data_IF_107834177554
#
_entry.id   IF_107834177554
#
_cell.length_a   1.000
_cell.length_b   1.000
_cell.length_c   1.000
_cell.angle_alpha   90.00
_cell.angle_beta   90.00
_cell.angle_gamma   90.00
#
_symmetry.space_group_name_H-M   'P 1'
#
loop_
_entity.id
_entity.type
_entity.pdbx_description
1 polymer ?
#
# COMPACT_ATOMS: atom_id res chain seq x y z
N UNK A 1 68.65 -2.01 27.11
CA UNK A 1 68.27 -0.43 26.61
C UNK A 1 66.65 -0.91 25.72
N UNK A 2 65.50 0.31 26.63
CA UNK A 2 64.60 0.12 26.51
C UNK A 2 63.57 0.49 25.27
N UNK A 3 62.79 0.24 24.64
CA UNK A 3 61.52 0.99 24.82
C UNK A 3 60.61 0.14 24.74
N UNK A 4 59.32 0.04 25.40
CA UNK A 4 58.28 0.77 25.76
C UNK A 4 57.22 1.27 24.78
N UNK A 5 56.55 0.72 25.17
CA UNK A 5 54.70 0.85 25.05
C UNK A 5 54.13 0.86 23.48
N UNK A 6 53.04 1.14 23.06
CA UNK A 6 52.07 2.00 23.39
C UNK A 6 50.59 1.26 22.54
N UNK A 7 49.61 0.73 23.99
CA UNK A 7 48.14 0.13 23.58
C UNK A 7 47.68 1.50 22.25
N UNK A 8 47.00 0.91 21.04
CA UNK A 8 45.82 1.28 20.65
C UNK A 8 45.19 0.30 19.63
N UNK A 9 43.57 -0.62 19.80
CA UNK A 9 43.30 -1.18 18.68
C UNK A 9 42.80 0.24 18.22
N UNK A 10 43.09 0.41 16.60
CA UNK A 10 42.84 1.86 16.19
C UNK A 10 41.22 1.38 15.92
N UNK A 11 40.62 2.82 16.55
CA UNK A 11 39.60 3.25 17.12
C UNK A 11 38.67 3.89 15.30
N UNK A 12 38.73 2.65 14.17
CA UNK A 12 38.18 3.28 13.14
C UNK A 12 36.39 2.87 13.54
N UNK A 13 35.93 2.73 14.36
CA UNK A 13 34.43 3.34 14.37
C UNK A 13 33.92 3.98 12.59
N UNK A 14 32.93 3.63 12.91
CA UNK A 14 32.18 3.90 11.31
C UNK A 14 32.49 2.95 10.49
N UNK A 15 31.71 2.06 9.65
CA UNK A 15 30.68 1.91 9.03
C UNK A 15 29.83 1.24 9.78
N UNK A 16 28.90 2.02 10.74
CA UNK A 16 27.13 1.37 11.80
C UNK A 16 26.61 1.51 9.78
N UNK A 17 26.60 0.50 8.84
CA UNK A 17 26.03 0.35 7.66
C UNK A 17 24.24 -0.06 8.17
N UNK A 18 23.87 0.81 9.09
CA UNK A 18 22.15 0.65 9.08
C UNK A 18 21.52 0.55 7.77
N UNK A 19 22.22 -1.01 7.34
CA UNK A 19 20.73 -1.42 6.49
C UNK A 19 19.86 -1.89 7.31
N UNK A 20 18.99 -1.21 7.69
CA UNK A 20 17.71 -1.10 8.44
C UNK A 20 16.91 -1.94 7.38
N UNK A 21 17.19 -3.72 7.59
CA UNK A 21 16.38 -4.30 6.65
C UNK A 21 14.89 -3.96 6.94
N UNK A 22 14.41 -3.31 6.71
CA UNK A 22 12.79 -2.96 6.33
C UNK A 22 12.53 -4.46 6.33
N UNK A 23 11.74 -4.98 7.21
CA UNK A 23 11.65 -6.10 7.43
C UNK A 23 10.05 -6.47 6.51
N UNK A 24 10.18 -7.66 5.65
CA UNK A 24 9.54 -7.44 4.25
C UNK A 24 8.33 -7.81 4.41
N UNK A 25 7.46 -6.94 4.37
CA UNK A 25 6.05 -6.64 4.60
C UNK A 25 5.61 -8.19 5.00
N UNK A 26 5.25 -8.65 5.80
CA UNK A 26 4.79 -9.71 5.96
C UNK A 26 3.67 -9.83 4.82
N UNK A 27 3.74 -11.31 3.99
CA UNK A 27 2.82 -11.52 3.12
C UNK A 27 1.41 -12.25 3.64
N UNK A 28 1.10 -11.07 3.64
CA UNK A 28 -0.36 -11.59 4.54
C UNK A 28 -1.35 -12.91 3.76
N UNK A 29 -1.27 -14.19 4.41
CA UNK A 29 -1.61 -15.24 3.91
C UNK A 29 -2.96 -14.92 2.37
N UNK A 30 -2.57 -15.01 1.15
CA UNK A 30 -3.44 -14.76 0.27
C UNK A 30 -4.58 -15.73 0.11
N UNK A 31 -5.16 -16.18 1.43
CA UNK A 31 -6.54 -16.82 1.34
C UNK A 31 -7.94 -16.40 1.28
N UNK A 32 -8.44 -14.84 0.98
CA UNK A 32 -9.36 -13.85 0.76
C UNK A 32 -9.03 -12.81 0.03
N UNK A 33 -8.04 -12.67 -0.55
CA UNK A 33 -8.02 -11.26 -0.90
C UNK A 33 -7.98 -11.60 -2.61
N UNK A 34 -9.57 -10.81 -3.06
CA UNK A 34 -9.71 -10.41 -4.08
C UNK A 34 -9.94 -11.43 -4.93
N UNK A 35 -10.64 -12.48 -5.41
CA UNK A 35 -10.97 -12.85 -6.84
C UNK A 35 -11.28 -12.20 -7.63
N UNK A 36 -10.05 -12.10 -8.98
CA UNK A 36 -10.65 -10.99 -9.74
C UNK A 36 -11.87 -10.87 -10.32
N UNK A 37 -12.42 -9.44 -10.27
CA UNK A 37 -13.20 -9.28 -10.41
C UNK A 37 -13.84 -8.67 -12.03
N UNK A 38 -13.99 -9.87 -12.85
CA UNK A 38 -14.13 -9.81 -14.24
C UNK A 38 -15.39 -8.60 -14.30
N UNK A 39 -15.30 -7.41 -13.90
CA UNK A 39 -16.84 -6.53 -14.19
C UNK A 39 -16.23 -5.77 -15.47
N UNK A 40 -17.36 -6.26 -16.82
CA UNK A 40 -17.27 -5.58 -18.00
C UNK A 40 -18.11 -4.27 -18.16
N UNK A 41 -17.47 -3.63 -17.92
CA UNK A 41 -18.05 -2.14 -18.52
C UNK A 41 -17.75 -1.70 -19.81
N UNK A 42 -18.99 -1.34 -20.22
CA UNK A 42 -18.90 -0.15 -21.47
C UNK A 42 -17.75 0.88 -21.95
N UNK A 43 -17.53 0.86 -23.02
CA UNK A 43 -16.62 1.94 -23.24
C UNK A 43 -16.34 3.30 -22.63
N UNK A 44 -17.51 3.38 -22.67
CA UNK A 44 -18.60 4.74 -22.60
C UNK A 44 -18.07 5.38 -20.85
N UNK A 45 -18.84 4.02 -19.76
CA UNK A 45 -18.27 3.89 -18.52
C UNK A 45 -16.97 3.83 -18.14
N UNK A 46 -15.81 3.56 -18.79
CA UNK A 46 -14.92 2.97 -18.65
C UNK A 46 -14.00 4.20 -19.03
N UNK A 47 -14.72 5.01 -19.64
CA UNK A 47 -13.95 6.79 -19.75
C UNK A 47 -13.78 7.33 -18.91
N UNK A 48 -15.05 7.44 -18.37
CA UNK A 48 -15.43 8.03 -16.85
C UNK A 48 -14.84 7.92 -15.98
N UNK A 49 -14.71 6.20 -15.22
CA UNK A 49 -14.58 5.58 -14.87
C UNK A 49 -12.61 6.05 -14.66
N UNK A 50 -12.49 6.18 -15.76
CA UNK A 50 -10.48 6.08 -16.04
C UNK A 50 -10.74 8.10 -15.51
N UNK A 51 -11.67 8.91 -15.87
CA UNK A 51 -11.21 10.07 -15.87
C UNK A 51 -10.92 10.87 -14.32
N UNK A 52 -12.32 9.68 -13.31
CA UNK A 52 -12.03 10.11 -11.60
C UNK A 52 -11.44 9.64 -11.00
N UNK A 53 -10.65 8.10 -11.98
CA UNK A 53 -9.65 8.11 -10.95
C UNK A 53 -8.48 8.35 -11.38
N UNK A 54 -8.46 8.79 -12.14
CA UNK A 54 -7.19 9.94 -13.10
C UNK A 54 -6.98 10.87 -12.05
N UNK A 55 -8.04 11.87 -11.58
CA UNK A 55 -8.14 13.13 -10.91
C UNK A 55 -7.89 13.11 -9.49
N UNK A 56 -8.51 11.69 -8.75
CA UNK A 56 -7.97 11.37 -7.73
C UNK A 56 -6.51 10.47 -7.40
N UNK A 57 -5.45 10.36 -8.34
CA UNK A 57 -4.32 10.00 -8.41
C UNK A 57 -4.35 8.42 -7.92
N UNK A 58 -5.42 7.43 -8.34
CA UNK A 58 -5.59 6.44 -7.75
C UNK A 58 -5.91 5.60 -8.89
N UNK A 59 -5.73 4.09 -8.95
CA UNK A 59 -5.69 2.84 -9.55
C UNK A 59 -7.32 2.77 -10.33
N UNK A 60 -7.61 2.51 -11.55
CA UNK A 60 -9.13 1.98 -11.97
C UNK A 60 -9.73 0.57 -10.63
N UNK A 61 -8.80 0.14 -10.89
CA UNK A 61 -9.38 -1.16 -9.48
C UNK A 61 -9.95 -0.24 -8.27
N UNK A 62 -9.08 0.55 -7.95
CA UNK A 62 -8.67 1.10 -6.65
C UNK A 62 -10.08 2.17 -6.47
N UNK A 63 -10.27 3.13 -7.87
CA UNK A 63 -11.48 3.55 -7.91
C UNK A 63 -13.06 3.11 -7.76
N UNK A 64 -12.95 2.07 -8.94
CA UNK A 64 -14.02 0.81 -8.34
C UNK A 64 -14.41 0.22 -6.95
N UNK A 65 -13.26 -0.01 -7.11
CA UNK A 65 -13.19 -0.86 -5.45
C UNK A 65 -14.00 0.48 -4.04
N UNK A 66 -13.74 1.38 -4.39
CA UNK A 66 -14.17 2.96 -3.54
C UNK A 66 -15.52 3.14 -3.61
N UNK A 67 -16.15 3.15 -5.13
CA UNK A 67 -17.51 2.95 -5.28
C UNK A 67 -18.55 2.24 -4.96
N UNK A 68 -17.85 1.42 -5.01
CA UNK A 68 -18.86 0.16 -4.23
C UNK A 68 -19.43 0.01 -2.93
N UNK A 69 -17.79 0.42 -2.29
CA UNK A 69 -18.03 0.39 -0.89
C UNK A 69 -19.15 2.18 -0.40
N UNK A 70 -18.62 2.71 -1.17
CA UNK A 70 -19.66 4.37 -1.59
C UNK A 70 -21.13 3.86 -1.53
N UNK A 71 -21.61 3.25 -2.35
CA UNK A 71 -23.12 2.68 -2.78
C UNK A 71 -23.53 1.74 -1.44
N UNK A 72 -22.70 0.81 -1.10
CA UNK A 72 -23.37 0.25 -0.34
C UNK A 72 -23.51 0.78 1.32
N UNK A 73 -22.70 2.15 1.56
CA UNK A 73 -22.91 2.75 2.86
C UNK A 73 -24.24 3.56 2.41
N UNK A 74 -23.90 4.31 1.41
CA UNK A 74 -24.98 5.28 0.99
C UNK A 74 -26.88 4.56 0.99
N UNK A 75 -26.86 2.94 0.16
CA UNK A 75 -28.02 2.26 -0.02
C UNK A 75 -28.41 1.73 1.73
N UNK A 76 -27.44 1.61 2.68
CA UNK A 76 -27.64 1.32 3.92
C UNK A 76 -28.56 2.44 4.69
N UNK A 77 -27.58 3.72 3.90
CA UNK A 77 -28.34 4.98 5.15
C UNK A 77 -29.85 5.18 4.31
N UNK A 78 -30.12 4.50 3.07
CA UNK A 78 -31.73 4.90 2.16
C UNK A 78 -32.27 3.63 2.66
N UNK A 79 -31.63 2.79 3.14
CA UNK A 79 -32.52 1.65 3.93
C UNK A 79 -32.75 1.85 5.10
N UNK A 80 -32.67 2.39 6.16
CA UNK A 80 -32.33 3.15 7.54
C UNK A 80 -33.58 4.13 7.48
N UNK A 81 -33.74 4.97 6.14
CA UNK A 81 -34.59 6.30 6.29
C UNK A 81 -36.40 5.62 6.20
N UNK A 82 -36.16 4.37 5.26
CA UNK A 82 -37.80 4.07 5.16
C UNK A 82 -38.02 2.89 6.42
N UNK A 83 -37.34 2.68 7.92
CA UNK A 83 -37.40 1.86 8.69
C UNK A 83 -37.88 3.36 10.26
#
# INVERSE_FOLDING_TARGET
MFYHNIVAPSLAATHHNIMKILPRAVRIPQGRTAQPRNVRLMPTELVEVKHYAANEDESIAWFLHYLIFRGLADYKRELASYQ
#
